data_IF_791942867533
#
_entry.id   IF_791942867533
#
_cell.length_a   1.000
_cell.length_b   1.000
_cell.length_c   1.000
_cell.angle_alpha   90.00
_cell.angle_beta   90.00
_cell.angle_gamma   90.00
#
_symmetry.space_group_name_H-M   'P 1'
#
loop_
_entity.id
_entity.type
_entity.pdbx_description
1 polymer ?
#
# COMPACT_ATOMS: atom_id res chain seq x y z
N UNK A 1 -30.69 42.97 -29.26
CA UNK A 1 -31.31 41.49 -30.08
C UNK A 1 -30.70 41.05 -29.97
N UNK A 2 -30.91 39.81 -29.19
CA UNK A 2 -31.57 38.09 -29.95
C UNK A 2 -29.76 37.72 -30.42
N UNK A 3 -29.38 36.52 -30.07
CA UNK A 3 -30.12 35.08 -29.82
C UNK A 3 -29.47 34.60 -28.53
N UNK A 4 -29.95 34.13 -27.40
CA UNK A 4 -30.34 32.48 -26.88
C UNK A 4 -29.49 31.71 -27.69
N UNK A 5 -29.22 30.66 -26.87
CA UNK A 5 -28.80 29.46 -27.23
C UNK A 5 -27.51 29.08 -26.39
N UNK A 6 -27.98 28.41 -25.15
CA UNK A 6 -27.66 27.22 -24.48
C UNK A 6 -28.05 27.09 -23.08
N UNK A 7 -29.39 27.27 -22.73
CA UNK A 7 -30.14 26.66 -21.51
C UNK A 7 -30.66 25.70 -22.23
N UNK A 8 -29.53 23.99 -22.35
CA UNK A 8 -30.20 23.18 -21.72
C UNK A 8 -30.05 22.91 -20.19
N UNK A 9 -31.18 22.23 -20.13
CA UNK A 9 -31.50 22.66 -17.98
C UNK A 9 -30.15 22.53 -17.37
N UNK A 10 -29.34 22.80 -16.75
CA UNK A 10 -28.38 22.43 -15.63
C UNK A 10 -29.17 21.64 -14.44
N UNK A 11 -29.41 20.55 -14.97
CA UNK A 11 -29.61 19.13 -13.50
C UNK A 11 -28.40 19.47 -12.82
N UNK A 12 -28.72 20.35 -11.66
CA UNK A 12 -28.39 20.23 -10.02
C UNK A 12 -27.81 19.02 -9.72
N UNK A 13 -26.51 18.71 -10.16
CA UNK A 13 -25.85 17.47 -9.91
C UNK A 13 -25.24 17.67 -8.33
N UNK A 14 -24.85 16.79 -7.82
CA UNK A 14 -24.05 17.08 -6.52
C UNK A 14 -22.38 16.30 -6.92
N UNK A 15 -21.72 16.61 -6.40
CA UNK A 15 -20.44 16.30 -6.92
C UNK A 15 -19.81 15.72 -5.38
N UNK A 16 -19.78 14.47 -5.41
CA UNK A 16 -18.97 13.31 -4.42
C UNK A 16 -17.34 13.35 -4.34
N UNK A 17 -16.73 14.03 -3.19
CA UNK A 17 -15.34 13.49 -3.45
C UNK A 17 -14.54 12.18 -2.33
N UNK A 18 -14.27 11.31 -3.02
CA UNK A 18 -14.08 10.17 -2.36
C UNK A 18 -12.60 9.52 -1.86
N UNK A 19 -11.57 9.40 -1.22
CA UNK A 19 -10.31 8.80 -1.11
C UNK A 19 -10.14 7.54 -0.85
N UNK A 20 -9.66 6.86 -1.66
CA UNK A 20 -9.43 5.42 -1.25
C UNK A 20 -7.70 5.05 -1.45
N UNK A 21 -7.30 5.33 0.13
CA UNK A 21 -5.91 5.01 0.22
C UNK A 21 -5.56 4.25 1.37
N UNK A 22 -4.66 3.30 1.23
CA UNK A 22 -4.03 2.73 2.55
C UNK A 22 -3.34 3.57 3.19
N UNK A 23 -3.74 3.31 4.63
CA UNK A 23 -2.94 3.76 5.77
C UNK A 23 -1.61 4.13 5.66
N UNK A 24 -1.76 5.59 5.91
CA UNK A 24 -0.16 5.28 5.95
C UNK A 24 1.08 5.21 7.07
N UNK A 25 -0.04 4.60 7.77
CA UNK A 25 1.09 4.15 8.89
C UNK A 25 1.42 2.50 8.60
N UNK A 26 0.91 1.88 7.75
CA UNK A 26 1.34 0.61 6.95
C UNK A 26 2.60 0.39 6.69
N UNK A 27 2.85 1.46 5.70
CA UNK A 27 3.81 1.76 5.00
C UNK A 27 4.98 2.27 5.46
N UNK A 28 5.20 3.02 7.07
CA UNK A 28 5.54 3.39 8.14
C UNK A 28 6.18 2.09 8.63
N UNK A 29 5.24 1.35 8.64
CA UNK A 29 5.82 -0.21 9.47
C UNK A 29 6.74 -0.64 8.95
N UNK A 30 6.38 -0.84 7.37
CA UNK A 30 7.20 -1.97 6.38
C UNK A 30 8.74 -0.97 6.33
N UNK A 31 8.59 0.07 6.08
CA UNK A 31 10.19 0.94 5.67
C UNK A 31 10.69 0.80 7.43
N UNK A 32 9.76 1.23 8.77
CA UNK A 32 10.76 0.54 9.77
C UNK A 32 11.47 -0.86 9.70
N UNK A 33 10.97 -2.02 9.46
CA UNK A 33 11.31 -3.01 9.15
C UNK A 33 12.38 -3.36 8.24
N UNK A 34 12.05 -2.46 7.69
CA UNK A 34 13.40 -2.88 6.22
C UNK A 34 14.59 -2.01 7.03
N UNK A 35 14.48 -0.51 7.37
CA UNK A 35 15.47 -0.27 8.45
C UNK A 35 15.87 -0.98 9.35
N UNK A 36 15.50 -1.37 10.49
CA UNK A 36 15.89 -2.41 11.39
C UNK A 36 16.62 -3.65 10.57
N UNK A 37 16.01 -4.06 10.06
CA UNK A 37 16.98 -5.17 8.85
C UNK A 37 18.29 -4.91 8.57
N UNK A 38 18.13 -3.68 8.06
CA UNK A 38 19.84 -2.89 7.21
C UNK A 38 20.64 -3.05 8.28
N UNK A 39 20.18 -2.67 9.51
CA UNK A 39 20.97 -1.78 10.65
C UNK A 39 21.09 -3.41 11.48
N UNK A 40 20.65 -4.44 11.76
CA UNK A 40 20.60 -5.20 12.23
C UNK A 40 22.02 -6.31 11.05
N UNK A 41 21.93 -6.04 9.81
CA UNK A 41 22.55 -7.15 9.12
C UNK A 41 24.01 -6.14 9.01
N UNK A 42 23.79 -4.95 8.80
CA UNK A 42 25.12 -4.41 9.01
C UNK A 42 25.61 -4.75 10.19
N UNK A 43 25.41 -4.66 11.44
CA UNK A 43 26.21 -4.87 12.83
C UNK A 43 26.56 -6.64 12.35
N UNK A 44 25.96 -7.35 11.99
CA UNK A 44 26.40 -8.85 11.44
C UNK A 44 26.97 -8.91 10.60
N UNK A 45 27.60 -7.75 9.69
CA UNK A 45 28.47 -7.62 8.26
C UNK A 45 29.90 -7.48 9.37
N UNK A 46 29.60 -6.21 10.53
CA UNK A 46 30.97 -5.69 11.34
C UNK A 46 31.52 -7.08 12.08
N UNK A 47 30.78 -7.85 12.96
CA UNK A 47 31.17 -9.11 13.14
C UNK A 47 31.98 -10.01 12.61
N UNK A 48 31.31 -10.49 11.00
CA UNK A 48 31.45 -11.63 10.30
C UNK A 48 33.06 -11.11 9.71
N UNK A 49 33.70 -9.48 9.48
CA UNK A 49 34.34 -9.20 9.28
C UNK A 49 35.63 -9.31 10.30
N UNK A 50 35.22 -9.24 11.94
CA UNK A 50 36.04 -9.29 12.58
C UNK A 50 36.37 -10.65 13.00
N UNK A 51 35.48 -11.68 12.88
CA UNK A 51 35.67 -13.07 12.09
C UNK A 51 36.85 -13.31 11.60
N UNK A 52 36.72 -13.13 9.91
CA UNK A 52 37.76 -13.35 9.42
C UNK A 52 39.18 -12.95 9.63
N UNK A 53 38.97 -11.62 9.69
CA UNK A 53 40.63 -10.96 10.64
C UNK A 53 41.37 -12.00 11.45
N UNK A 54 40.25 -12.31 12.23
CA UNK A 54 40.87 -12.98 13.54
C UNK A 54 41.27 -14.47 12.91
N UNK A 55 40.91 -15.29 11.63
CA UNK A 55 41.24 -16.13 11.04
C UNK A 55 40.50 -17.15 11.73
N UNK A 56 39.49 -17.15 12.31
CA UNK A 56 38.22 -17.94 12.97
C UNK A 56 36.97 -18.41 11.75
N UNK A 57 36.75 -19.85 11.72
CA UNK A 57 35.47 -20.17 10.80
C UNK A 57 34.55 -19.28 10.44
N UNK A 58 34.28 -19.31 9.08
CA UNK A 58 33.57 -18.10 8.56
C UNK A 58 32.34 -18.86 8.78
N UNK A 59 31.93 -19.70 9.07
CA UNK A 59 30.74 -20.72 9.09
C UNK A 59 29.55 -19.79 9.72
N UNK A 60 29.99 -19.05 10.60
CA UNK A 60 28.92 -18.15 11.60
C UNK A 60 28.17 -16.58 10.59
N UNK A 61 29.48 -16.29 9.66
CA UNK A 61 29.26 -15.38 8.61
C UNK A 61 28.05 -15.31 7.51
N UNK A 62 28.20 -16.94 7.27
CA UNK A 62 27.06 -18.07 6.34
C UNK A 62 26.13 -17.88 6.64
N UNK A 63 25.98 -18.05 7.76
CA UNK A 63 24.30 -18.47 8.50
C UNK A 63 23.83 -17.26 8.88
N UNK A 64 24.32 -16.40 9.20
CA UNK A 64 24.08 -14.86 8.94
C UNK A 64 23.57 -14.24 8.45
N UNK A 65 24.13 -14.71 6.75
CA UNK A 65 23.64 -14.32 6.09
C UNK A 65 22.58 -14.30 4.85
N UNK A 66 22.61 -16.07 5.13
CA UNK A 66 21.40 -17.00 4.54
C UNK A 66 20.29 -16.61 5.63
N UNK A 67 20.32 -16.22 6.76
CA UNK A 67 18.92 -15.45 7.78
C UNK A 67 18.71 -14.21 7.12
N UNK A 68 19.68 -12.80 7.17
CA UNK A 68 18.93 -11.74 6.58
C UNK A 68 18.27 -12.07 5.36
N UNK A 69 19.18 -12.99 4.54
CA UNK A 69 18.59 -13.26 2.79
C UNK A 69 17.16 -14.04 3.00
N UNK A 70 16.97 -14.78 4.26
CA UNK A 70 15.90 -15.57 4.05
C UNK A 70 14.44 -14.26 5.04
N UNK A 71 15.18 -13.47 5.74
CA UNK A 71 14.33 -12.86 6.42
C UNK A 71 14.37 -11.40 5.43
N UNK A 72 14.56 -10.97 4.29
CA UNK A 72 14.83 -9.78 3.48
C UNK A 72 13.96 -10.00 2.02
N UNK A 73 13.74 -11.89 2.03
CA UNK A 73 12.68 -12.20 0.89
C UNK A 73 11.35 -12.43 1.89
N UNK A 74 10.90 -12.89 3.17
CA UNK A 74 9.79 -12.99 3.60
C UNK A 74 9.15 -11.83 3.82
N UNK A 75 10.01 -10.55 3.98
CA UNK A 75 10.00 -8.98 4.09
C UNK A 75 9.12 -8.85 2.63
N UNK A 76 9.60 -9.11 1.53
CA UNK A 76 9.16 -8.83 0.13
C UNK A 76 8.08 -9.47 0.22
N UNK A 77 7.84 -10.58 0.03
CA UNK A 77 6.70 -11.82 -0.03
C UNK A 77 5.55 -11.25 1.21
N UNK A 78 5.51 -10.87 2.14
CA UNK A 78 4.46 -9.80 3.14
C UNK A 78 4.27 -8.93 2.39
N UNK A 79 4.96 -8.12 1.79
CA UNK A 79 4.85 -6.98 1.24
C UNK A 79 4.07 -6.79 0.15
N UNK A 80 4.32 -8.09 -0.65
CA UNK A 80 3.36 -8.30 -2.20
C UNK A 80 2.37 -8.77 -2.17
N UNK A 81 2.06 -9.41 -1.02
CA UNK A 81 0.88 -10.06 -0.47
C UNK A 81 -0.09 -8.94 0.33
N UNK A 82 0.36 -7.88 0.87
CA UNK A 82 -0.71 -6.59 2.05
C UNK A 82 -0.87 -5.91 0.44
N UNK A 83 -0.08 -5.74 -0.22
CA UNK A 83 -0.30 -5.06 -1.28
C UNK A 83 -1.34 -5.18 -2.19
N UNK A 84 -1.35 -6.56 -2.72
CA UNK A 84 -3.13 -7.73 -3.47
C UNK A 84 -3.88 -7.43 -2.98
N UNK A 85 -3.64 -7.85 -1.26
CA UNK A 85 -5.18 -7.46 -0.58
C UNK A 85 -5.78 -6.10 -0.25
N UNK A 86 -4.98 -5.22 0.29
CA UNK A 86 -5.60 -3.66 0.23
C UNK A 86 -5.61 -3.20 -1.24
N UNK A 87 -5.42 -4.05 -2.60
CA UNK A 87 -5.95 -3.45 -3.98
C UNK A 87 -7.55 -4.13 -4.09
N UNK A 88 -7.31 -4.98 -3.63
CA UNK A 88 -8.64 -6.11 -3.64
C UNK A 88 -9.92 -5.32 -2.68
N UNK A 89 -9.41 -4.92 -1.35
CA UNK A 89 -10.33 -3.92 -0.22
C UNK A 89 -10.70 -2.77 -0.89
N UNK A 90 -9.99 -2.39 -1.75
CA UNK A 90 -9.98 -0.49 -2.36
C UNK A 90 -10.52 -0.88 -3.37
N UNK A 91 -10.98 -1.99 -4.17
CA UNK A 91 -11.87 -1.91 -5.37
C UNK A 91 -13.18 -2.39 -4.72
N UNK A 92 -12.97 -3.02 -3.81
CA UNK A 92 -14.87 -3.54 -3.41
C UNK A 92 -15.38 -2.15 -2.77
N UNK A 93 -14.15 -1.48 -2.18
CA UNK A 93 -15.09 0.11 -1.46
C UNK A 93 -15.72 0.57 -2.48
N UNK A 94 -14.61 0.67 -3.22
CA UNK A 94 -15.06 1.83 -4.87
C UNK A 94 -16.52 1.37 -5.62
N UNK A 95 -16.47 0.07 -5.77
CA UNK A 95 -17.60 -0.54 -6.36
C UNK A 95 -19.27 -0.49 -5.54
N UNK A 96 -18.83 -0.55 -4.10
CA UNK A 96 -19.64 -0.23 -3.26
C UNK A 96 -20.57 1.31 -3.13
N UNK A 97 -19.25 2.26 -3.61
CA UNK A 97 -19.83 3.33 -3.62
C UNK A 97 -20.23 3.91 -4.62
N UNK A 98 -20.04 3.00 -5.83
CA UNK A 98 -20.56 3.18 -7.16
C UNK A 98 -22.27 2.31 -7.54
N UNK A 99 -22.28 1.39 -6.65
CA UNK A 99 -23.82 0.67 -6.47
C UNK A 99 -24.48 1.61 -5.88
N UNK A 100 -24.16 1.95 -4.86
CA UNK A 100 -24.88 2.75 -3.85
C UNK A 100 -25.57 4.21 -4.30
N UNK A 101 -24.66 4.93 -5.38
CA UNK A 101 -25.27 5.85 -6.37
C UNK A 101 -26.11 5.39 -7.64
N UNK A 102 -25.77 4.19 -8.14
CA UNK A 102 -26.67 3.95 -8.94
C UNK A 102 -27.79 3.12 -9.00
N UNK A 103 -27.99 2.96 -7.30
CA UNK A 103 -29.20 2.64 -6.54
C UNK A 103 -30.02 3.75 -6.74
N UNK A 104 -29.53 5.21 -5.83
CA UNK A 104 -29.95 6.54 -5.70
C UNK A 104 -30.42 6.83 -7.06
N UNK A 105 -29.87 6.39 -8.41
CA UNK A 105 -30.31 7.34 -9.36
C UNK A 105 -31.29 6.42 -9.97
N UNK A 106 -31.62 5.32 -9.97
CA UNK A 106 -32.78 4.40 -10.10
C UNK A 106 -33.70 4.84 -9.32
N UNK A 107 -33.80 5.53 -8.34
CA UNK A 107 -35.28 5.60 -7.44
C UNK A 107 -35.62 7.20 -7.88
N UNK A 108 -36.74 7.25 -8.98
CA UNK A 108 -37.28 8.86 -9.23
C UNK A 108 -37.18 9.89 -8.23
N UNK A 109 -37.00 10.71 -8.22
CA UNK A 109 -37.26 11.87 -7.74
C UNK A 109 -39.11 11.79 -6.93
N UNK A 110 -38.47 11.88 -5.48
CA UNK A 110 -39.97 11.85 -4.82
C UNK A 110 -40.91 13.54 -5.14
N UNK A 111 -41.96 13.19 -5.90
CA UNK A 111 -42.74 14.34 -6.69
C UNK A 111 -43.32 14.85 -5.21
N UNK A 112 -42.97 16.20 -4.94
CA UNK A 112 -43.43 16.89 -3.96
C UNK A 112 -44.54 18.27 -5.34
#
# INVERSE_FOLDING_TARGET
MAHDGDRRGRRAGSVLHARFSPKPAIWTGFMLSYISLITAGCFGLMFAASFLVIGRSAWLSLVLGCACLALALGMYAAAQVGQRLAHAQMAELRDLVHDALAELRAEPPAAE
#
